data_IF_548561175634
#
_entry.id   IF_548561175634
#
_cell.length_a   1.000
_cell.length_b   1.000
_cell.length_c   1.000
_cell.angle_alpha   90.00
_cell.angle_beta   90.00
_cell.angle_gamma   90.00
#
_symmetry.space_group_name_H-M   'P 1'
#
loop_
_entity.id
_entity.type
_entity.pdbx_description
1 polymer ?
#
# COMPACT_ATOMS: atom_id res chain seq x y z
N UNK A 1 43.95 7.93 -30.95
CA UNK A 1 42.59 7.76 -30.97
C UNK A 1 41.68 7.74 -29.89
N UNK A 2 40.32 8.37 -29.99
CA UNK A 2 39.50 7.66 -28.90
C UNK A 2 39.56 6.42 -29.04
N UNK A 3 38.97 5.58 -28.03
CA UNK A 3 38.80 3.85 -28.51
C UNK A 3 37.56 3.82 -28.91
N UNK A 4 37.46 2.89 -29.91
CA UNK A 4 36.22 2.58 -30.74
C UNK A 4 35.06 2.16 -29.59
N UNK A 5 33.87 3.10 -29.71
CA UNK A 5 33.13 3.32 -29.42
C UNK A 5 32.04 2.18 -28.47
N UNK A 6 32.86 0.81 -29.38
CA UNK A 6 31.98 -0.51 -29.29
C UNK A 6 32.98 -1.82 -28.59
N UNK A 7 34.45 -0.60 -27.86
CA UNK A 7 35.17 -1.58 -27.41
C UNK A 7 35.75 -1.19 -25.82
N UNK A 8 35.31 -2.21 -25.48
CA UNK A 8 35.62 -1.60 -23.31
C UNK A 8 36.41 -2.41 -22.56
N UNK A 9 37.20 -1.88 -22.28
CA UNK A 9 38.46 -2.43 -21.36
C UNK A 9 38.00 -3.18 -19.87
N UNK A 10 38.11 -4.21 -19.68
CA UNK A 10 37.46 -4.56 -18.06
C UNK A 10 38.76 -5.60 -17.73
N UNK A 11 38.82 -5.20 -16.41
CA UNK A 11 39.25 -6.91 -15.75
C UNK A 11 38.23 -7.78 -15.13
N UNK A 12 38.47 -9.06 -15.62
CA UNK A 12 38.08 -10.26 -15.29
C UNK A 12 38.88 -11.33 -14.38
N UNK A 13 38.10 -11.44 -13.32
CA UNK A 13 38.45 -12.03 -12.23
C UNK A 13 37.86 -13.79 -11.59
N UNK A 14 38.41 -14.59 -11.41
CA UNK A 14 38.27 -16.14 -11.50
C UNK A 14 39.10 -16.29 -9.94
N UNK A 15 38.34 -17.39 -9.25
CA UNK A 15 38.92 -17.64 -7.65
C UNK A 15 40.16 -18.44 -7.87
N UNK A 16 40.98 -18.05 -7.30
CA UNK A 16 42.47 -18.24 -6.81
C UNK A 16 43.46 -18.47 -8.34
N UNK A 17 43.02 -17.39 -9.15
CA UNK A 17 43.65 -17.01 -10.53
C UNK A 17 44.46 -15.53 -10.32
N UNK A 18 45.09 -14.95 -11.49
CA UNK A 18 45.23 -13.40 -11.10
C UNK A 18 44.65 -12.69 -12.61
N UNK A 19 43.92 -11.50 -12.38
CA UNK A 19 42.71 -10.82 -13.30
C UNK A 19 43.10 -10.67 -14.32
N UNK A 20 42.19 -11.06 -15.52
CA UNK A 20 43.13 -10.96 -17.02
C UNK A 20 41.99 -9.33 -17.38
N UNK A 21 43.59 -8.63 -17.71
CA UNK A 21 42.60 -7.17 -18.57
C UNK A 21 42.57 -7.91 -20.20
N UNK A 22 41.41 -7.30 -20.08
CA UNK A 22 40.98 -7.76 -21.25
C UNK A 22 40.16 -6.81 -22.55
N UNK A 23 40.10 -6.34 -23.44
CA UNK A 23 39.41 -5.35 -24.67
C UNK A 23 37.88 -6.52 -25.48
N UNK A 24 37.06 -6.15 -24.21
CA UNK A 24 35.59 -6.93 -24.73
C UNK A 24 35.21 -5.38 -26.13
N UNK A 25 34.90 -6.82 -27.62
CA UNK A 25 34.11 -6.00 -27.97
C UNK A 25 32.68 -5.97 -28.11
N UNK A 26 32.01 -5.42 -28.35
CA UNK A 26 30.86 -5.43 -28.14
C UNK A 26 30.26 -5.61 -29.20
N UNK A 27 30.60 -5.82 -30.31
CA UNK A 27 29.84 -6.20 -31.43
C UNK A 27 30.07 -8.33 -31.71
N UNK A 28 30.93 -8.49 -30.71
CA UNK A 28 31.33 -10.09 -30.66
C UNK A 28 30.51 -10.61 -29.59
N UNK A 29 29.59 -12.24 -29.71
CA UNK A 29 28.47 -12.84 -29.06
C UNK A 29 29.61 -12.65 -27.56
N UNK A 30 28.65 -12.88 -26.63
CA UNK A 30 28.80 -13.14 -25.11
C UNK A 30 29.52 -14.05 -25.15
N UNK A 31 28.96 -15.45 -25.66
CA UNK A 31 29.12 -17.15 -25.75
C UNK A 31 31.07 -16.65 -26.26
N UNK A 32 31.08 -16.17 -27.16
CA UNK A 32 32.30 -16.24 -27.89
C UNK A 32 33.39 -15.78 -26.82
N UNK A 33 32.86 -14.45 -25.94
CA UNK A 33 34.29 -13.96 -24.96
C UNK A 33 34.21 -14.86 -24.01
N UNK A 34 33.29 -15.37 -23.40
CA UNK A 34 33.25 -16.16 -22.56
C UNK A 34 34.18 -17.40 -22.87
N UNK A 35 33.79 -17.87 -24.06
CA UNK A 35 35.00 -19.05 -24.35
C UNK A 35 36.60 -19.14 -24.54
N UNK A 36 36.96 -17.61 -25.08
CA UNK A 36 38.07 -16.82 -24.95
C UNK A 36 38.85 -16.44 -23.72
N UNK A 37 38.18 -16.08 -22.63
CA UNK A 37 37.99 -16.10 -21.11
C UNK A 37 38.92 -17.35 -20.59
N UNK A 38 37.62 -18.31 -20.94
CA UNK A 38 37.75 -19.97 -20.21
C UNK A 38 39.13 -20.34 -20.80
N UNK A 39 39.28 -20.22 -21.94
CA UNK A 39 40.41 -21.38 -22.58
C UNK A 39 41.83 -20.35 -22.05
N UNK A 40 41.98 -19.09 -21.63
CA UNK A 40 42.82 -18.32 -21.01
C UNK A 40 43.31 -19.17 -19.91
N UNK A 41 42.46 -19.21 -18.95
CA UNK A 41 42.37 -19.97 -17.59
C UNK A 41 42.25 -21.68 -17.74
N UNK A 42 43.03 -22.38 -18.93
CA UNK A 42 42.77 -23.52 -19.10
C UNK A 42 41.13 -24.05 -18.55
N UNK A 43 40.20 -23.29 -18.85
CA UNK A 43 38.96 -24.24 -17.89
C UNK A 43 37.97 -24.70 -19.31
N UNK A 44 37.47 -26.06 -19.27
CA UNK A 44 36.65 -26.59 -20.02
C UNK A 44 35.15 -26.19 -19.92
N UNK A 45 34.32 -26.73 -20.65
CA UNK A 45 33.16 -26.71 -20.88
C UNK A 45 32.81 -25.42 -20.30
N UNK A 46 32.76 -24.63 -21.54
CA UNK A 46 32.77 -22.75 -21.48
C UNK A 46 31.03 -22.54 -21.28
N UNK A 47 30.17 -23.22 -21.82
CA UNK A 47 28.74 -23.18 -21.99
C UNK A 47 28.21 -23.31 -20.12
N UNK A 48 29.49 -23.99 -19.47
CA UNK A 48 28.91 -23.97 -17.84
C UNK A 48 29.47 -22.57 -17.03
N UNK A 49 29.89 -21.50 -17.58
CA UNK A 49 30.19 -20.71 -17.05
C UNK A 49 29.61 -19.26 -17.51
N UNK A 50 29.28 -17.82 -16.88
CA UNK A 50 28.96 -16.62 -17.17
C UNK A 50 29.68 -16.00 -16.64
N UNK A 51 29.42 -14.50 -16.52
CA UNK A 51 30.42 -13.21 -16.42
C UNK A 51 29.11 -12.71 -15.62
N UNK A 52 29.82 -12.18 -14.12
CA UNK A 52 28.84 -11.18 -13.27
C UNK A 52 29.44 -9.92 -13.44
N UNK A 53 28.91 -8.90 -12.86
CA UNK A 53 29.76 -7.60 -12.47
C UNK A 53 30.19 -7.69 -10.98
N UNK A 54 31.38 -7.60 -10.93
CA UNK A 54 31.80 -8.18 -9.15
C UNK A 54 31.87 -6.72 -8.46
N UNK A 55 30.56 -6.27 -8.33
CA UNK A 55 30.37 -5.24 -7.73
C UNK A 55 29.40 -5.68 -6.16
N UNK A 56 28.74 -5.23 -5.67
CA UNK A 56 27.57 -5.31 -4.53
C UNK A 56 25.97 -6.53 -5.18
N UNK A 57 25.92 -6.10 -5.77
CA UNK A 57 25.00 -7.10 -6.45
C UNK A 57 25.10 -8.41 -7.34
N UNK A 58 26.22 -8.51 -7.90
CA UNK A 58 26.86 -9.68 -8.98
C UNK A 58 25.99 -10.40 -9.91
N UNK A 59 25.40 -9.12 -10.25
CA UNK A 59 24.18 -9.44 -11.14
C UNK A 59 24.81 -9.99 -12.37
N UNK A 60 24.36 -11.16 -13.40
CA UNK A 60 24.76 -11.90 -14.29
C UNK A 60 24.61 -10.77 -15.77
N UNK A 61 25.72 -11.00 -16.51
CA UNK A 61 25.97 -10.44 -17.58
C UNK A 61 25.08 -10.77 -18.52
N UNK A 62 24.37 -10.53 -19.78
CA UNK A 62 22.75 -11.14 -20.54
C UNK A 62 23.68 -10.04 -21.91
N UNK A 63 23.12 -10.67 -23.10
CA UNK A 63 23.24 -9.91 -24.23
C UNK A 63 22.34 -8.88 -24.28
N UNK A 64 21.57 -8.60 -22.80
CA UNK A 64 20.33 -7.43 -23.11
C UNK A 64 21.33 -6.58 -22.44
N UNK A 65 21.83 -6.77 -21.34
CA UNK A 65 22.71 -5.72 -20.08
C UNK A 65 24.15 -5.29 -20.58
N UNK A 66 24.80 -6.40 -21.52
CA UNK A 66 26.09 -6.11 -21.44
C UNK A 66 26.57 -4.85 -21.90
N UNK A 67 25.78 -4.05 -22.46
CA UNK A 67 26.01 -2.29 -23.36
C UNK A 67 25.83 -1.57 -21.56
N UNK A 68 25.95 -1.86 -20.54
CA UNK A 68 26.12 -1.33 -19.30
C UNK A 68 27.42 -1.59 -18.90
N UNK A 69 28.61 -2.30 -19.03
CA UNK A 69 29.34 -2.35 -19.25
C UNK A 69 30.32 -1.21 -19.52
N UNK A 70 31.02 -0.76 -18.45
CA UNK A 70 31.97 0.37 -18.70
C UNK A 70 33.12 0.20 -18.96
N UNK A 71 34.31 0.93 -19.45
CA UNK A 71 35.70 0.95 -18.89
C UNK A 71 36.07 1.15 -17.72
N UNK A 72 36.75 0.37 -17.24
CA UNK A 72 37.48 0.01 -15.82
C UNK A 72 36.12 -1.08 -15.17
N UNK A 73 35.69 -1.02 -15.88
CA UNK A 73 34.74 -2.33 -14.85
C UNK A 73 35.53 -3.85 -14.40
N UNK A 74 35.09 -4.39 -13.13
CA UNK A 74 35.50 -5.45 -12.94
C UNK A 74 34.65 -6.27 -12.97
N UNK A 75 34.55 -7.79 -13.79
CA UNK A 75 33.89 -8.29 -13.72
C UNK A 75 34.47 -10.11 -13.55
N UNK A 76 33.22 -10.80 -13.08
CA UNK A 76 33.41 -12.04 -12.34
C UNK A 76 33.57 -13.33 -13.25
N UNK A 77 33.87 -14.21 -13.81
CA UNK A 77 33.84 -15.71 -14.52
C UNK A 77 33.28 -16.09 -12.94
N UNK A 78 32.10 -16.96 -13.22
CA UNK A 78 31.52 -17.94 -12.36
C UNK A 78 30.73 -19.48 -12.93
N UNK A 79 29.92 -19.98 -12.29
CA UNK A 79 28.76 -20.72 -13.35
C UNK A 79 27.95 -19.82 -13.56
N UNK A 80 27.47 -20.25 -14.59
CA UNK A 80 26.27 -20.30 -15.18
C UNK A 80 24.63 -20.44 -14.52
N UNK A 81 24.23 -19.12 -15.20
CA UNK A 81 22.95 -19.04 -13.92
C UNK A 81 21.94 -20.22 -14.51
N UNK A 82 21.86 -21.68 -14.77
CA UNK A 82 21.09 -22.57 -14.99
C UNK A 82 22.26 -23.22 -14.04
N UNK A 83 23.16 -23.71 -14.19
CA UNK A 83 24.28 -24.60 -13.13
C UNK A 83 23.92 -24.17 -11.66
N UNK A 84 24.07 -22.64 -11.81
CA UNK A 84 23.91 -21.80 -10.51
C UNK A 84 22.11 -22.58 -9.36
N UNK A 85 21.69 -22.52 -10.71
CA UNK A 85 19.78 -22.32 -10.42
C UNK A 85 19.96 -24.07 -10.11
N UNK A 86 20.19 -25.16 -10.64
CA UNK A 86 20.07 -26.71 -10.54
C UNK A 86 20.93 -27.13 -9.30
N UNK A 87 22.41 -26.01 -8.97
CA UNK A 87 23.16 -26.16 -7.91
C UNK A 87 22.17 -26.46 -6.56
N UNK A 88 21.76 -24.74 -6.79
CA UNK A 88 21.11 -24.40 -5.85
C UNK A 88 19.62 -25.09 -5.10
N UNK A 89 18.83 -25.63 -6.42
CA UNK A 89 17.54 -26.58 -6.32
C UNK A 89 17.81 -27.33 -5.86
N UNK A 90 19.27 -28.56 -5.76
CA UNK A 90 19.33 -30.12 -5.24
C UNK A 90 19.53 -29.62 -4.19
N UNK A 91 20.75 -28.40 -3.60
CA UNK A 91 21.22 -28.08 -2.47
C UNK A 91 20.24 -28.18 -1.17
N UNK A 92 19.72 -27.27 -1.41
CA UNK A 92 17.90 -27.16 -0.64
C UNK A 92 17.17 -28.65 -0.26
N UNK A 93 16.99 -29.10 -1.29
CA UNK A 93 16.35 -30.68 -0.85
C UNK A 93 17.38 -31.56 -0.37
N UNK A 94 18.39 -31.34 0.10
CA UNK A 94 19.34 -32.07 0.46
C UNK A 94 19.15 -32.29 2.32
N UNK A 95 19.51 -33.57 2.80
CA UNK A 95 19.26 -33.72 3.79
C UNK A 95 19.92 -32.95 5.02
N UNK A 96 21.36 -32.60 4.76
CA UNK A 96 22.15 -31.92 5.67
C UNK A 96 21.60 -30.31 6.17
N UNK A 97 20.89 -29.86 7.24
CA UNK A 97 20.63 -28.65 7.47
C UNK A 97 21.34 -26.93 7.38
N UNK A 98 22.75 -27.78 7.98
CA UNK A 98 23.59 -26.41 7.53
C UNK A 98 23.82 -26.54 6.30
N UNK A 99 23.74 -27.33 4.95
CA UNK A 99 23.84 -27.31 3.91
C UNK A 99 22.34 -26.24 3.27
N UNK A 100 21.40 -26.87 3.62
CA UNK A 100 20.40 -26.06 3.45
C UNK A 100 20.06 -24.69 3.64
N UNK A 101 20.90 -23.95 4.89
CA UNK A 101 20.74 -23.08 5.16
C UNK A 101 21.80 -21.76 4.45
N UNK A 102 23.41 -22.64 3.89
CA UNK A 102 23.84 -21.76 3.34
C UNK A 102 23.18 -21.68 1.90
N UNK A 103 22.61 -22.93 0.96
CA UNK A 103 21.99 -22.82 -0.19
C UNK A 103 21.40 -21.75 -0.18
N UNK A 104 19.92 -21.33 1.16
CA UNK A 104 18.91 -20.61 1.61
C UNK A 104 19.31 -19.29 0.60
N UNK A 105 20.35 -18.88 1.65
CA UNK A 105 20.80 -17.51 1.94
C UNK A 105 21.30 -17.38 0.70
N UNK A 106 22.24 -18.23 -0.55
CA UNK A 106 22.96 -17.61 -1.44
C UNK A 106 21.74 -17.68 -2.60
N UNK A 107 20.33 -18.56 -2.51
CA UNK A 107 19.46 -18.17 -3.19
C UNK A 107 18.43 -17.17 -2.91
N UNK A 108 18.39 -16.49 -1.32
CA UNK A 108 18.04 -15.06 -1.69
C UNK A 108 19.09 -14.43 -2.39
N UNK A 109 20.06 -14.02 -1.94
CA UNK A 109 20.60 -13.26 -2.80
C UNK A 109 20.77 -13.58 -4.39
N UNK A 110 20.87 -14.74 -4.91
CA UNK A 110 20.85 -14.64 -6.20
C UNK A 110 19.45 -14.57 -6.54
N UNK A 111 17.92 -14.86 -6.16
CA UNK A 111 17.04 -14.27 -6.75
C UNK A 111 16.65 -12.75 -7.06
N UNK A 112 17.68 -11.88 -6.81
CA UNK A 112 17.65 -10.58 -6.39
C UNK A 112 17.81 -9.87 -8.19
N UNK A 113 18.35 -10.94 -8.76
CA UNK A 113 18.82 -11.18 -10.56
C UNK A 113 17.88 -11.57 -11.40
N UNK A 114 16.78 -11.23 -11.93
CA UNK A 114 15.93 -11.79 -12.94
C UNK A 114 16.88 -12.59 -14.08
N UNK A 115 18.04 -13.00 -14.30
CA UNK A 115 18.44 -13.28 -15.19
C UNK A 115 18.70 -15.89 -14.23
N UNK A 116 18.77 -15.21 -12.81
CA UNK A 116 18.84 -16.45 -12.31
C UNK A 116 17.21 -16.62 -11.78
N UNK A 117 16.61 -15.69 -11.91
CA UNK A 117 15.56 -16.17 -11.27
C UNK A 117 14.54 -16.62 -12.07
N UNK A 118 14.80 -16.50 -13.81
CA UNK A 118 13.73 -17.15 -14.81
C UNK A 118 14.78 -18.68 -14.75
N UNK A 119 15.53 -18.62 -14.31
CA UNK A 119 16.28 -20.23 -14.69
C UNK A 119 15.89 -21.46 -13.20
N UNK A 120 16.05 -20.46 -12.26
CA UNK A 120 15.08 -21.19 -10.81
C UNK A 120 13.57 -20.94 -11.06
N UNK A 121 12.86 -20.89 -11.57
CA UNK A 121 11.50 -20.58 -11.98
C UNK A 121 11.12 -21.61 -13.20
N UNK A 122 12.32 -21.60 -13.83
CA UNK A 122 11.92 -22.67 -15.02
C UNK A 122 12.65 -24.45 -14.26
N UNK A 123 12.79 -24.56 -13.20
CA UNK A 123 12.87 -25.64 -12.51
C UNK A 123 12.16 -25.67 -11.27
N UNK A 124 11.05 -25.45 -11.38
CA UNK A 124 9.64 -25.11 -10.53
C UNK A 124 10.60 -25.16 -8.60
N UNK A 125 11.14 -24.07 -8.74
CA UNK A 125 12.21 -23.33 -7.88
C UNK A 125 11.02 -22.99 -6.60
N UNK A 126 9.95 -22.27 -7.60
CA UNK A 126 8.72 -21.37 -6.36
C UNK A 126 7.91 -22.51 -5.37
N UNK A 127 7.49 -23.65 -6.66
CA UNK A 127 6.58 -24.77 -5.78
C UNK A 127 7.86 -25.55 -4.97
N UNK A 128 8.84 -25.39 -4.96
CA UNK A 128 9.81 -25.85 -3.56
C UNK A 128 9.79 -25.13 -2.64
N UNK A 129 9.80 -24.04 -3.06
CA UNK A 129 9.86 -23.17 -1.85
C UNK A 129 8.47 -22.85 -1.14
N UNK A 130 7.24 -23.06 -1.54
CA UNK A 130 5.88 -23.13 -1.04
C UNK A 130 5.44 -24.23 -0.38
N UNK A 131 6.17 -25.23 -0.92
CA UNK A 131 5.92 -26.95 0.05
C UNK A 131 7.23 -26.58 1.30
N UNK A 132 8.11 -25.89 0.91
CA UNK A 132 9.17 -25.87 2.22
C UNK A 132 8.52 -25.21 3.08
N UNK A 133 7.44 -23.78 2.62
CA UNK A 133 6.90 -23.31 3.78
C UNK A 133 5.40 -23.84 4.45
N UNK A 134 5.05 -24.43 3.82
CA UNK A 134 4.04 -25.52 4.31
C UNK A 134 4.11 -26.60 4.75
N UNK A 135 4.94 -27.21 4.33
CA UNK A 135 5.99 -28.54 5.54
C UNK A 135 6.59 -27.63 6.69
N UNK A 136 7.07 -27.21 6.46
CA UNK A 136 8.67 -26.30 7.38
C UNK A 136 7.93 -26.47 8.90
N UNK A 137 8.68 -26.95 9.64
CA UNK A 137 8.44 -26.60 11.46
C UNK A 137 9.12 -25.50 11.39
N UNK A 138 8.67 -24.61 12.36
CA UNK A 138 9.04 -22.99 11.99
C UNK A 138 10.46 -23.19 12.64
N UNK A 139 11.43 -22.88 12.04
CA UNK A 139 13.24 -22.49 11.84
C UNK A 139 13.75 -21.29 11.54
N UNK A 140 13.83 -20.19 12.36
CA UNK A 140 14.32 -18.85 12.28
C UNK A 140 14.41 -18.37 10.92
N UNK A 141 15.54 -18.08 10.87
CA UNK A 141 16.81 -18.24 9.71
C UNK A 141 16.73 -18.69 8.37
N UNK A 142 16.24 -19.91 8.48
CA UNK A 142 15.84 -20.68 7.37
C UNK A 142 14.67 -20.53 6.71
N UNK A 143 13.54 -19.68 7.28
CA UNK A 143 12.26 -19.46 7.17
C UNK A 143 12.71 -18.28 6.33
N UNK A 144 13.23 -17.13 7.20
CA UNK A 144 13.69 -15.48 6.74
C UNK A 144 14.22 -15.77 5.46
N UNK A 145 15.38 -17.08 4.78
CA UNK A 145 15.82 -16.94 3.87
C UNK A 145 14.98 -17.29 2.73
N UNK A 146 14.49 -18.33 3.12
CA UNK A 146 12.81 -18.90 2.16
C UNK A 146 12.31 -17.90 1.78
N UNK A 147 11.76 -17.04 2.86
CA UNK A 147 10.87 -15.99 2.59
C UNK A 147 11.23 -14.96 1.49
N UNK A 148 12.64 -14.56 2.01
CA UNK A 148 13.09 -13.47 1.20
C UNK A 148 13.46 -14.09 -0.32
N UNK A 149 14.21 -15.24 -0.49
CA UNK A 149 14.30 -15.60 -1.80
C UNK A 149 12.99 -15.80 -2.26
N UNK A 150 11.61 -16.03 -1.87
CA UNK A 150 10.69 -16.33 -2.50
C UNK A 150 10.20 -14.57 -2.71
N UNK A 151 10.49 -13.40 -2.09
CA UNK A 151 9.61 -12.12 -2.30
C UNK A 151 10.30 -11.78 -3.74
N UNK A 152 11.72 -12.16 -3.22
CA UNK A 152 12.89 -11.51 -4.44
C UNK A 152 12.70 -12.23 -6.20
N UNK A 153 12.00 -13.51 -6.18
CA UNK A 153 11.84 -14.45 -7.26
C UNK A 153 10.37 -13.66 -8.00
N UNK A 154 9.37 -13.26 -6.92
CA UNK A 154 8.09 -13.10 -7.22
C UNK A 154 7.87 -11.32 -7.56
N UNK A 155 9.20 -10.69 -7.03
CA UNK A 155 8.83 -8.93 -7.37
C UNK A 155 9.06 -9.20 -9.29
N UNK A 156 10.23 -9.93 -9.31
CA UNK A 156 10.41 -10.00 -11.00
C UNK A 156 8.67 -10.22 -12.08
N UNK A 157 7.74 -10.29 -11.14
CA UNK A 157 6.56 -10.39 -12.30
C UNK A 157 6.82 -11.48 -13.06
N UNK A 158 7.34 -12.77 -13.18
CA UNK A 158 7.47 -13.75 -13.91
C UNK A 158 6.59 -14.60 -13.58
N UNK A 159 5.91 -14.84 -12.70
CA UNK A 159 4.91 -15.93 -12.23
C UNK A 159 3.68 -15.50 -11.53
N UNK A 160 2.69 -15.76 -11.98
CA UNK A 160 1.15 -14.88 -11.51
C UNK A 160 1.12 -15.17 -10.42
N UNK A 161 0.68 -14.29 -9.54
CA UNK A 161 -0.14 -14.86 -7.88
C UNK A 161 -1.45 -15.87 -7.89
N UNK A 162 -1.86 -15.99 -8.80
CA UNK A 162 -3.22 -16.66 -8.78
C UNK A 162 -2.53 -18.34 -8.69
N UNK A 163 -1.34 -18.77 -8.43
CA UNK A 163 -1.14 -19.93 -8.71
C UNK A 163 -0.78 -20.58 -6.82
N UNK A 164 -0.70 -20.14 -6.19
CA UNK A 164 -0.65 -20.34 -4.70
C UNK A 164 -2.27 -21.10 -4.05
N UNK A 165 -1.55 -22.02 -3.38
CA UNK A 165 -2.60 -22.52 -2.71
C UNK A 165 -3.41 -22.09 -1.21
N UNK A 166 -4.68 -22.39 -0.84
CA UNK A 166 -5.01 -22.09 0.20
C UNK A 166 -3.93 -22.17 1.36
N UNK A 167 -3.12 -23.14 1.57
CA UNK A 167 -2.34 -23.76 2.65
C UNK A 167 -1.30 -22.98 2.60
N UNK A 168 -0.39 -22.70 1.19
CA UNK A 168 0.34 -21.33 1.44
C UNK A 168 -0.53 -20.21 2.57
N UNK A 169 -1.36 -19.24 1.84
CA UNK A 169 -1.56 -17.90 2.16
C UNK A 169 -2.36 -18.33 3.84
N UNK A 170 -2.72 -19.48 4.15
CA UNK A 170 -2.92 -19.94 5.51
C UNK A 170 -1.90 -19.68 6.35
N UNK A 171 -0.63 -20.36 6.00
CA UNK A 171 0.65 -20.52 6.99
C UNK A 171 1.23 -19.17 6.87
N UNK A 172 1.18 -18.45 5.87
CA UNK A 172 1.82 -17.36 5.89
C UNK A 172 1.29 -16.00 6.97
N UNK A 173 -0.31 -15.96 6.98
CA UNK A 173 -0.93 -15.20 7.88
C UNK A 173 -0.93 -15.90 9.32
N UNK A 174 -0.70 -17.37 9.37
CA UNK A 174 -0.05 -18.04 11.01
C UNK A 174 0.96 -17.00 11.14
N UNK A 175 1.63 -17.00 10.44
CA UNK A 175 2.83 -16.02 11.16
C UNK A 175 2.87 -14.85 11.14
N UNK A 176 1.98 -13.91 10.50
CA UNK A 176 1.49 -12.97 11.19
C UNK A 176 0.51 -12.51 12.63
N UNK A 177 0.12 -13.81 12.95
CA UNK A 177 -0.56 -13.84 14.13
C UNK A 177 -0.19 -14.29 15.03
N UNK A 178 0.66 -14.99 14.81
CA UNK A 178 1.81 -15.53 16.32
C UNK A 178 2.37 -14.76 16.95
N UNK A 179 2.26 -14.64 17.72
CA UNK A 179 2.85 -13.80 19.36
C UNK A 179 4.75 -13.85 19.20
N UNK A 180 5.37 -13.13 19.42
CA UNK A 180 6.73 -13.46 19.13
C UNK A 180 7.19 -13.81 18.13
N UNK A 181 6.93 -14.11 16.77
CA UNK A 181 7.71 -13.79 16.08
C UNK A 181 9.08 -13.43 15.51
N UNK A 182 10.14 -13.83 14.99
CA UNK A 182 10.91 -13.36 14.05
C UNK A 182 10.68 -12.19 13.38
N UNK A 183 11.59 -11.23 13.35
CA UNK A 183 11.48 -9.45 13.02
C UNK A 183 11.38 -9.94 11.17
N UNK A 184 12.12 -10.63 11.08
CA UNK A 184 12.78 -11.25 9.39
C UNK A 184 11.64 -11.91 8.94
N UNK A 185 10.99 -12.70 9.57
CA UNK A 185 9.87 -13.38 9.20
C UNK A 185 8.71 -13.02 9.20
N UNK A 186 8.15 -12.23 10.07
CA UNK A 186 7.22 -10.96 10.42
C UNK A 186 6.98 -10.37 9.21
N UNK A 187 8.51 -9.19 8.67
CA UNK A 187 8.38 -8.62 7.67
C UNK A 187 8.44 -9.04 6.68
N UNK A 188 8.59 -10.20 5.85
CA UNK A 188 8.36 -10.96 4.68
C UNK A 188 7.24 -11.65 4.56
N UNK A 189 6.46 -11.90 5.78
CA UNK A 189 5.09 -12.69 5.99
C UNK A 189 4.25 -11.25 5.33
N UNK A 190 4.35 -9.97 6.26
CA UNK A 190 3.53 -8.79 5.70
C UNK A 190 3.88 -8.49 4.59
N UNK A 191 4.96 -8.63 3.62
CA UNK A 191 5.20 -8.13 2.50
C UNK A 191 4.47 -9.34 1.17
N UNK A 192 4.66 -10.41 1.74
CA UNK A 192 3.67 -11.51 0.77
C UNK A 192 2.54 -10.94 0.81
N UNK A 193 1.83 -10.92 2.13
CA UNK A 193 0.31 -10.60 2.02
C UNK A 193 -0.22 -9.48 1.51
N UNK A 194 0.72 -8.31 2.00
CA UNK A 194 0.30 -7.11 0.85
C UNK A 194 0.37 -7.47 -0.07
N UNK A 195 1.59 -7.84 -1.39
CA UNK A 195 1.75 -8.38 -2.48
C UNK A 195 0.63 -9.13 -3.25
N UNK A 196 0.73 -10.36 -2.38
CA UNK A 196 -0.71 -11.10 -2.64
C UNK A 196 -2.14 -10.60 -2.88
N UNK A 197 -2.85 -9.18 -1.82
CA UNK A 197 -4.04 -8.49 -2.06
C UNK A 197 -3.58 -7.33 -3.14
N UNK A 198 -2.90 -7.31 -3.19
CA UNK A 198 -2.56 -5.95 -4.31
C UNK A 198 -2.55 -6.15 -6.20
N UNK A 199 -1.98 -7.80 -6.13
CA UNK A 199 -2.17 -8.51 -6.87
C UNK A 199 -3.22 -9.08 -7.48
N UNK A 200 -4.33 -9.52 -6.86
CA UNK A 200 -5.27 -10.45 -7.32
C UNK A 200 -6.80 -10.44 -6.26
N UNK A 201 -7.64 -10.48 -6.98
CA UNK A 201 -9.13 -9.91 -5.94
C UNK A 201 -9.63 -11.02 -5.30
N UNK A 202 -9.07 -12.47 -5.99
CA UNK A 202 -9.35 -13.38 -5.15
C UNK A 202 -8.60 -13.83 -3.68
N UNK A 203 -7.13 -13.34 -4.24
CA UNK A 203 -6.24 -13.83 -3.35
C UNK A 203 -6.61 -12.57 -2.27
N UNK A 204 -7.06 -11.44 -2.33
CA UNK A 204 -7.45 -10.44 -1.27
C UNK A 204 -8.89 -11.12 -0.78
N UNK A 205 -9.88 -11.69 -1.07
CA UNK A 205 -10.84 -12.34 -0.26
C UNK A 205 -10.16 -13.47 0.22
N UNK A 206 -9.26 -14.08 0.03
CA UNK A 206 -8.42 -15.26 0.83
C UNK A 206 -7.69 -14.67 2.13
N UNK A 207 -6.82 -13.28 1.81
CA UNK A 207 -6.33 -12.81 3.01
C UNK A 207 -7.27 -12.33 3.79
N UNK A 208 -8.26 -12.10 3.45
CA UNK A 208 -8.87 -10.83 4.31
C UNK A 208 -9.96 -11.88 5.48
N UNK A 209 -9.85 -13.67 4.70
CA UNK A 209 -10.39 -15.08 5.55
C UNK A 209 -9.88 -14.80 7.05
N UNK A 210 -8.47 -14.80 7.02
CA UNK A 210 -7.20 -15.50 7.58
C UNK A 210 -6.30 -14.09 8.47
N UNK A 211 -7.08 -12.88 7.98
CA UNK A 211 -6.20 -12.21 8.86
C UNK A 211 -7.30 -10.78 9.08
N UNK A 212 -7.19 -10.43 10.60
CA UNK A 212 -8.17 -9.10 10.95
C UNK A 212 -7.27 -8.06 11.07
N UNK A 213 -7.73 -6.72 10.94
CA UNK A 213 -7.10 -5.72 11.46
C UNK A 213 -6.90 -5.49 12.81
N UNK A 214 -7.81 -6.28 13.69
CA UNK A 214 -7.35 -6.39 14.98
C UNK A 214 -6.05 -7.30 15.34
N UNK A 215 -5.54 -8.09 14.61
CA UNK A 215 -4.73 -9.23 14.71
C UNK A 215 -3.23 -8.03 13.77
N UNK A 216 -3.64 -6.83 13.38
CA UNK A 216 -2.36 -6.66 12.49
C UNK A 216 -2.03 -5.13 13.76
N UNK A 217 -2.97 -4.58 15.18
CA UNK A 217 -2.60 -3.66 15.59
C UNK A 217 -1.26 -3.85 16.36
N UNK A 218 -1.44 -4.95 16.93
CA UNK A 218 -0.04 -5.38 17.84
C UNK A 218 1.31 -5.18 17.69
N UNK A 219 1.36 -5.04 15.95
CA UNK A 219 2.41 -4.87 14.87
C UNK A 219 2.90 -3.42 14.88
N UNK A 220 1.50 -2.72 14.95
CA UNK A 220 1.90 -1.24 15.04
C UNK A 220 2.23 -0.87 16.62
N UNK A 221 2.22 -1.76 18.16
CA UNK A 221 2.52 -0.86 19.14
C UNK A 221 4.06 -1.44 19.71
N UNK A 222 4.46 -2.21 18.53
CA UNK A 222 5.78 -2.42 18.61
C UNK A 222 6.61 -1.19 18.27
N UNK A 223 8.17 -1.15 18.37
CA UNK A 223 9.11 -0.19 17.87
C UNK A 223 9.84 -0.27 16.65
N UNK A 224 9.31 -1.43 16.27
CA UNK A 224 10.38 -1.00 14.89
C UNK A 224 9.59 -0.92 13.57
N UNK A 225 10.29 0.16 13.50
CA UNK A 225 9.83 1.17 12.05
C UNK A 225 9.64 0.51 10.94
N UNK A 226 10.36 -1.12 10.54
CA UNK A 226 9.83 -1.45 9.43
C UNK A 226 8.59 -2.04 9.63
N UNK A 227 8.59 -2.73 10.34
CA UNK A 227 7.82 -3.96 10.24
C UNK A 227 6.14 -3.35 11.02
N UNK A 228 6.36 -1.94 11.36
CA UNK A 228 4.77 -0.52 11.50
C UNK A 228 4.60 -0.03 10.27
N UNK A 229 5.48 0.17 9.53
CA UNK A 229 5.27 0.25 7.69
C UNK A 229 4.95 -1.25 7.10
N UNK A 230 5.57 -2.14 6.82
CA UNK A 230 4.39 -3.37 6.16
C UNK A 230 3.38 -3.54 7.01
N UNK A 231 3.35 -3.19 7.91
CA UNK A 231 1.68 -3.69 8.86
C UNK A 231 0.86 -2.51 8.07
N UNK A 232 1.31 -1.40 7.88
CA UNK A 232 0.09 0.09 7.67
C UNK A 232 0.37 -0.43 5.65
N UNK A 233 1.03 -0.98 5.32
CA UNK A 233 1.14 -0.99 3.85
C UNK A 233 -0.14 -2.33 3.56
N UNK A 234 0.16 -3.46 4.63
CA UNK A 234 -1.15 -4.72 4.80
C UNK A 234 -2.59 -4.03 4.65
N UNK A 235 -2.75 -3.15 5.59
CA UNK A 235 -4.18 -2.23 5.98
C UNK A 235 -4.15 -1.75 4.70
N UNK A 236 -3.75 -0.55 4.14
CA UNK A 236 -3.75 0.08 3.08
C UNK A 236 -4.44 -0.73 1.70
N UNK A 237 -3.23 -1.90 1.65
CA UNK A 237 -3.80 -3.06 0.65
C UNK A 237 -5.38 -3.44 0.76
N UNK A 238 -5.55 -3.97 1.98
CA UNK A 238 -6.85 -4.32 2.43
C UNK A 238 -8.12 -3.27 1.97
N UNK A 239 -7.47 -2.19 2.33
CA UNK A 239 -8.44 -1.01 2.05
C UNK A 239 -8.73 -0.51 1.05
N UNK A 240 -7.68 -0.28 -0.08
CA UNK A 240 -7.77 -0.29 -1.71
C UNK A 240 -8.44 -1.31 -2.47
N UNK A 241 -8.05 -2.74 -1.70
CA UNK A 241 -9.09 -3.56 -2.56
C UNK A 241 -10.42 -3.66 -2.12
N UNK A 242 -10.66 -3.61 -0.93
CA UNK A 242 -12.19 -3.95 -0.48
C UNK A 242 -13.05 -3.22 -1.08
N UNK A 243 -14.10 -4.17 -1.52
CA UNK A 243 -15.55 -3.78 -2.26
C UNK A 243 -15.96 -2.71 -1.45
N UNK A 244 -16.81 -1.90 -2.44
CA UNK A 244 -17.56 -0.75 -1.38
C UNK A 244 -18.16 -1.20 -0.09
N UNK A 245 -18.60 -1.72 0.02
CA UNK A 245 -19.78 -2.08 1.17
C UNK A 245 -18.86 -2.77 2.25
N UNK A 246 -18.10 -3.45 2.05
CA UNK A 246 -16.66 -3.45 2.97
C UNK A 246 -15.73 -2.21 3.22
N UNK A 247 -15.83 -1.67 2.47
CA UNK A 247 -14.73 -0.16 3.04
C UNK A 247 -15.63 0.24 3.85
N UNK A 248 -16.78 0.54 4.22
CA UNK A 248 -17.66 1.30 5.58
C UNK A 248 -17.58 0.58 6.53
N UNK A 249 -17.85 -0.81 6.40
CA UNK A 249 -17.36 -1.42 7.58
C UNK A 249 -15.90 -1.82 8.10
N UNK A 250 -15.29 -1.84 6.92
CA UNK A 250 -13.79 -1.75 7.53
C UNK A 250 -13.07 -0.28 8.79
N UNK A 251 -13.49 0.76 7.73
CA UNK A 251 -13.98 1.99 8.41
C UNK A 251 -14.16 2.25 9.71
N UNK A 252 -15.30 1.35 10.07
CA UNK A 252 -16.05 1.30 11.29
C UNK A 252 -15.08 0.38 12.42
N UNK A 253 -14.45 -0.55 11.99
CA UNK A 253 -13.95 -1.57 12.62
C UNK A 253 -12.51 -0.50 13.20
N UNK A 254 -11.86 0.25 12.02
CA UNK A 254 -10.38 1.39 11.97
C UNK A 254 -10.71 2.16 13.23
N UNK A 255 -12.20 3.05 13.18
CA UNK A 255 -12.07 3.58 13.81
C UNK A 255 -12.81 2.63 15.60
N UNK A 256 -13.40 2.11 15.57
CA UNK A 256 -13.53 1.11 16.46
C UNK A 256 -12.52 0.91 18.02
N UNK A 257 -11.38 0.18 16.91
CA UNK A 257 -10.18 -0.41 17.19
C UNK A 257 -8.91 1.11 17.77
N UNK A 258 -9.57 2.24 17.53
CA UNK A 258 -8.95 3.49 17.75
C UNK A 258 -7.52 3.24 16.59
N UNK A 259 -7.65 2.86 15.55
CA UNK A 259 -6.24 2.78 15.23
C UNK A 259 -5.21 3.95 15.24
N UNK A 260 -6.42 5.17 14.60
CA UNK A 260 -5.26 6.67 14.83
C UNK A 260 -4.95 7.00 15.65
N UNK A 261 -5.42 6.36 17.11
CA UNK A 261 -4.73 6.91 18.00
C UNK A 261 -3.17 6.06 18.45
N UNK A 262 -3.79 4.55 17.53
CA UNK A 262 -2.09 3.84 17.84
C UNK A 262 -1.22 4.54 17.06
N UNK A 263 -1.42 4.53 15.77
CA UNK A 263 -0.67 5.45 15.28
C UNK A 263 -0.08 6.62 15.36
N UNK A 264 -1.08 7.52 16.42
CA UNK A 264 -0.52 8.88 16.56
C UNK A 264 0.39 8.35 17.75
N UNK A 265 0.14 7.69 18.38
CA UNK A 265 1.10 7.15 19.87
C UNK A 265 2.41 6.57 19.22
N UNK A 266 2.46 5.93 18.54
CA UNK A 266 3.51 4.64 18.10
C UNK A 266 4.03 4.83 16.94
N UNK A 267 3.70 5.66 15.72
CA UNK A 267 4.62 5.93 14.84
C UNK A 267 4.67 7.71 14.72
N UNK A 268 3.37 8.74 14.95
CA UNK A 268 4.00 10.35 14.64
C UNK A 268 4.29 10.36 15.84
N UNK A 269 4.25 10.02 17.07
CA UNK A 269 4.51 10.48 18.59
C UNK A 269 5.74 9.54 18.52
N UNK A 270 6.63 9.03 18.19
CA UNK A 270 7.18 8.34 18.46
C UNK A 270 8.65 8.79 18.41
N UNK A 271 9.83 8.55 18.95
CA UNK A 271 11.02 9.41 19.05
C UNK A 271 12.03 9.09 17.83
N UNK A 272 11.23 7.80 17.40
CA UNK A 272 12.16 7.31 16.18
C UNK A 272 11.64 8.73 14.77
N UNK A 273 12.30 9.05 14.07
CA UNK A 273 12.13 9.97 13.31
C UNK A 273 11.41 9.30 12.10
N UNK A 274 10.29 9.49 11.25
CA UNK A 274 9.96 8.46 10.08
C UNK A 274 10.25 8.72 8.86
N UNK A 275 11.03 7.68 8.50
CA UNK A 275 11.36 7.64 7.16
C UNK A 275 10.31 7.72 5.68
N UNK A 276 10.99 8.10 4.42
CA UNK A 276 10.47 8.29 3.06
C UNK A 276 9.01 7.42 2.84
N UNK A 277 9.37 5.60 3.49
CA UNK A 277 8.73 4.90 3.37
C UNK A 277 7.23 5.11 4.31
N UNK A 278 7.55 4.91 5.36
CA UNK A 278 6.55 5.13 6.21
C UNK A 278 5.36 6.66 6.06
N UNK A 279 6.18 7.78 5.92
CA UNK A 279 5.32 8.51 5.50
C UNK A 279 4.75 8.63 4.13
N UNK A 280 5.03 7.66 2.94
CA UNK A 280 4.35 7.31 1.99
C UNK A 280 3.15 6.47 2.42
N UNK A 281 3.02 5.64 3.26
CA UNK A 281 2.18 4.79 3.38
C UNK A 281 1.07 5.31 4.65
N UNK A 282 1.55 6.26 5.55
CA UNK A 282 0.49 7.79 6.38
C UNK A 282 -0.28 8.39 5.29
N UNK A 283 0.45 8.77 4.30
CA UNK A 283 -0.21 9.80 3.04
C UNK A 283 -1.22 8.51 2.15
N UNK A 284 -1.02 7.55 1.81
CA UNK A 284 -1.86 6.50 1.29
C UNK A 284 -3.16 6.14 2.19
N UNK A 285 -2.74 5.92 3.60
CA UNK A 285 -4.04 6.17 4.43
C UNK A 285 -5.23 6.73 4.86
N UNK A 286 -4.26 7.93 4.88
CA UNK A 286 -4.56 8.90 4.83
C UNK A 286 -5.99 9.63 3.89
N UNK A 287 -5.38 9.27 2.23
CA UNK A 287 -6.10 9.98 0.81
C UNK A 287 -7.37 8.49 0.80
N UNK A 288 -7.16 6.79 1.26
CA UNK A 288 -8.05 6.12 1.68
C UNK A 288 -9.28 6.47 2.42
N UNK A 289 -8.79 7.19 3.38
CA UNK A 289 -9.89 7.61 4.81
C UNK A 289 -10.40 9.15 4.22
N UNK A 290 -9.39 9.93 3.70
CA UNK A 290 -10.72 11.01 2.95
C UNK A 290 -11.95 10.01 1.97
N UNK A 291 -10.89 9.14 1.09
CA UNK A 291 -12.30 9.24 -0.20
C UNK A 291 -13.43 7.72 0.86
N UNK A 292 -13.72 7.77 2.04
CA UNK A 292 -14.78 7.02 2.91
C UNK A 292 -15.71 8.06 2.29
N UNK A 293 -15.50 9.69 2.31
CA UNK A 293 -16.13 10.56 2.48
C UNK A 293 -17.02 11.25 0.85
N UNK A 294 -16.25 10.15 -0.04
CA UNK A 294 -16.96 10.50 -1.38
C UNK A 294 -18.33 10.35 -1.69
N UNK A 295 -18.52 9.10 -1.24
CA UNK A 295 -19.81 8.38 -1.05
C UNK A 295 -20.44 9.75 -1.13
N UNK A 296 -20.77 10.23 0.10
CA UNK A 296 -21.57 10.93 0.70
C UNK A 296 -21.23 12.39 -0.09
N UNK A 297 -20.28 12.49 -0.16
CA UNK A 297 -20.24 13.60 -1.14
C UNK A 297 -20.94 13.81 -2.27
N UNK A 298 -20.78 12.92 -2.80
CA UNK A 298 -21.83 12.37 -4.32
C UNK A 298 -23.01 11.84 -4.61
N UNK A 299 -23.32 12.08 -2.88
CA UNK A 299 -25.11 11.41 -2.63
C UNK A 299 -25.68 12.62 -2.50
N UNK A 300 -26.67 12.82 -3.67
CA UNK A 300 -28.05 13.95 -3.96
C UNK A 300 -28.97 13.56 -2.26
N UNK A 301 -29.38 14.68 -1.84
CA UNK A 301 -30.39 14.60 -0.90
C UNK A 301 -31.89 14.31 -1.50
N UNK A 302 -32.75 13.37 -1.17
CA UNK A 302 -33.79 13.39 -1.60
C UNK A 302 -34.96 14.29 -1.26
N UNK A 303 -35.65 15.10 -1.62
CA UNK A 303 -36.29 16.34 -1.12
C UNK A 303 -38.12 15.45 -0.49
N UNK A 304 -37.92 14.38 -1.37
CA UNK A 304 -39.20 13.57 -0.87
C UNK A 304 -39.18 12.91 0.33
N UNK A 305 -38.31 12.35 0.94
CA UNK A 305 -37.75 11.05 1.75
C UNK A 305 -37.67 12.49 2.95
N UNK A 306 -38.83 11.87 4.07
CA UNK A 306 -39.13 12.33 5.29
C UNK A 306 -37.96 12.29 5.92
N UNK A 307 -36.74 11.12 6.17
CA UNK A 307 -35.84 11.23 7.37
C UNK A 307 -35.19 11.77 7.00
N UNK A 308 -34.66 12.17 6.19
CA UNK A 308 -33.56 13.15 5.28
C UNK A 308 -34.24 14.57 5.62
N UNK A 309 -35.22 14.84 5.50
CA UNK A 309 -35.82 15.99 5.93
C UNK A 309 -35.67 16.33 7.56
N UNK A 310 -35.81 15.31 8.41
CA UNK A 310 -35.88 15.24 9.87
C UNK A 310 -34.81 15.46 10.09
N UNK A 311 -33.46 15.25 9.39
CA UNK A 311 -32.42 16.10 9.92
C UNK A 311 -32.51 17.79 9.69
N UNK A 312 -32.89 18.14 8.64
CA UNK A 312 -33.04 19.26 8.37
C UNK A 312 -33.52 20.27 9.81
N UNK A 313 -34.68 19.38 10.05
CA UNK A 313 -35.75 20.03 10.75
C UNK A 313 -35.24 19.84 12.03
N UNK A 314 -34.04 18.79 12.69
CA UNK A 314 -33.32 18.70 13.69
C UNK A 314 -32.52 20.32 13.67
N UNK A 315 -31.57 20.59 12.51
CA UNK A 315 -30.82 21.83 12.89
C UNK A 315 -31.53 23.19 12.87
N UNK A 316 -32.86 23.00 12.40
CA UNK A 316 -34.06 24.16 13.00
C UNK A 316 -33.87 24.47 14.26
N UNK A 317 -34.73 22.95 14.86
CA UNK A 317 -34.75 22.88 16.20
C UNK A 317 -33.78 22.83 17.25
N UNK A 318 -32.71 22.85 17.06
CA UNK A 318 -31.31 23.04 17.82
C UNK A 318 -30.91 24.68 17.28
N UNK A 319 -31.35 25.51 16.86
CA UNK A 319 -31.03 26.72 16.47
C UNK A 319 -32.27 27.52 17.04
N UNK A 320 -33.75 27.55 17.13
CA UNK A 320 -34.40 28.07 17.31
C UNK A 320 -35.34 27.43 18.16
N UNK A 321 -35.79 26.56 18.35
CA UNK A 321 -36.38 25.38 19.70
C UNK A 321 -36.16 25.81 21.23
N UNK A 322 -34.76 26.23 21.18
CA UNK A 322 -34.55 26.58 22.65
C UNK A 322 -35.25 27.63 23.42
N UNK A 323 -35.99 28.42 22.91
CA UNK A 323 -36.93 29.45 23.09
C UNK A 323 -38.51 29.79 22.69
N UNK A 324 -38.94 28.15 22.30
CA UNK A 324 -40.40 28.78 22.07
C UNK A 324 -41.08 27.84 23.43
N UNK A 325 -41.72 28.36 23.82
CA UNK A 325 -42.54 28.41 25.17
C UNK A 325 -43.70 27.39 23.74
N UNK A 326 -44.40 26.05 25.29
CA UNK A 326 -44.96 25.12 24.95
C UNK A 326 -46.50 25.19 23.61
N UNK A 327 -46.73 26.78 24.06
CA UNK A 327 -48.58 26.88 23.36
C UNK A 327 -48.84 27.13 22.28
N UNK A 328 -47.63 26.53 20.89
CA UNK A 328 -47.78 26.59 20.07
C UNK A 328 -48.88 26.15 18.96
N UNK A 329 -50.29 26.02 19.44
CA UNK A 329 -51.39 25.47 19.20
C UNK A 329 -52.02 26.38 18.18
N UNK A 330 -51.20 26.87 17.14
CA UNK A 330 -51.18 27.36 15.43
C UNK A 330 -51.52 26.50 14.29
N UNK A 331 -52.66 27.14 13.62
CA UNK A 331 -52.94 26.30 12.18
C UNK A 331 -51.83 25.74 11.23
N UNK A 332 -51.94 24.91 10.74
CA UNK A 332 -51.06 24.26 10.06
C UNK A 332 -50.53 25.61 8.79
N UNK A 333 -50.83 26.19 8.21
CA UNK A 333 -50.46 27.26 8.13
C UNK A 333 -49.66 28.40 8.84
N UNK A 334 -49.62 28.75 9.69
CA UNK A 334 -49.12 29.69 10.39
C UNK A 334 -47.78 29.02 10.56
N UNK A 335 -47.61 27.35 11.16
CA UNK A 335 -46.88 26.85 11.13
C UNK A 335 -45.83 26.42 9.83
N UNK A 336 -46.13 26.10 8.63
CA UNK A 336 -45.71 26.45 7.53
C UNK A 336 -44.36 28.10 7.10
N UNK A 337 -45.50 28.79 7.34
CA UNK A 337 -44.87 29.97 7.68
C UNK A 337 -43.95 30.46 8.24
N UNK A 338 -44.04 29.90 9.53
CA UNK A 338 -42.68 30.06 10.92
C UNK A 338 -41.44 29.27 10.20
N UNK A 339 -41.64 27.64 9.36
CA UNK A 339 -40.34 27.21 9.38
C UNK A 339 -39.93 27.54 8.11
N UNK A 340 -40.91 28.26 6.66
CA UNK A 340 -39.87 28.81 5.93
C UNK A 340 -38.85 30.11 6.35
N UNK A 341 -39.84 31.16 7.62
CA UNK A 341 -38.84 32.13 7.88
C UNK A 341 -37.50 31.54 8.36
N UNK A 342 -37.74 30.31 9.41
CA UNK A 342 -36.79 30.04 10.02
C UNK A 342 -35.83 29.09 8.65
N UNK A 343 -36.33 28.44 7.74
CA UNK A 343 -34.92 27.93 7.30
C UNK A 343 -34.32 29.40 6.51
N UNK A 344 -35.24 30.62 5.91
CA UNK A 344 -34.30 31.49 5.61
C UNK A 344 -34.08 32.69 6.44
N UNK A 345 -33.85 32.63 7.70
CA UNK A 345 -32.63 32.94 9.02
C UNK A 345 -32.22 31.77 8.85
N UNK A 346 -31.58 30.91 8.70
CA UNK A 346 -30.77 29.49 8.90
C UNK A 346 -29.75 29.79 7.54
N UNK A 347 -30.35 30.50 6.41
CA UNK A 347 -29.76 31.01 5.37
C UNK A 347 -29.44 29.87 4.06
N UNK A 348 -30.20 29.13 3.95
CA UNK A 348 -30.79 28.27 3.10
C UNK A 348 -31.31 29.28 2.00
N UNK A 349 -30.60 28.62 0.53
CA UNK A 349 -30.97 29.23 -0.87
C UNK A 349 -32.85 29.39 -1.27
N UNK A 350 -32.83 27.70 -0.96
CA UNK A 350 -34.91 27.88 -0.91
C UNK A 350 -34.92 27.51 0.73
N UNK A 351 -36.00 28.39 0.60
CA UNK A 351 -36.52 28.91 1.64
C UNK A 351 -37.72 27.83 2.47
N UNK A 352 -38.36 27.43 1.27
CA UNK A 352 -39.67 26.56 0.83
C UNK A 352 -39.28 25.13 1.10
N UNK A 353 -37.97 24.84 0.49
CA UNK A 353 -37.63 23.69 0.83
C UNK A 353 -36.28 23.41 1.03
N UNK A 354 -35.42 23.44 1.60
CA UNK A 354 -34.06 23.44 2.33
C UNK A 354 -33.16 22.31 1.45
N UNK A 355 -34.38 21.02 1.35
CA UNK A 355 -33.72 19.91 0.67
C UNK A 355 -32.82 20.14 -0.27
N UNK A 356 -33.68 20.89 -1.24
CA UNK A 356 -33.14 21.18 -2.93
C UNK A 356 -31.63 21.71 -3.43
N UNK A 357 -31.23 22.26 -1.66
CA UNK A 357 -29.92 22.96 -1.50
C UNK A 357 -29.05 21.96 -1.42
N UNK A 358 -29.00 20.38 -1.11
CA UNK A 358 -28.67 19.27 -0.89
C UNK A 358 -28.52 18.48 -1.90
N UNK A 359 -29.34 18.95 -3.06
CA UNK A 359 -29.30 18.21 -4.36
C UNK A 359 -28.09 18.39 -5.34
N UNK A 360 -27.17 19.72 -5.07
CA UNK A 360 -25.87 19.63 -5.28
C UNK A 360 -25.02 19.00 -4.87
N UNK A 361 -24.27 18.16 -6.25
CA UNK A 361 -22.63 17.59 -5.74
C UNK A 361 -21.60 18.25 -6.32
N UNK A 362 -20.70 18.46 -5.69
CA UNK A 362 -20.25 18.40 -4.51
C UNK A 362 -21.16 19.58 -3.58
N UNK A 363 -21.46 19.28 -2.46
CA UNK A 363 -20.92 18.28 -1.35
C UNK A 363 -21.87 17.42 -0.84
N UNK A 364 -23.13 17.39 -1.79
CA UNK A 364 -24.24 17.06 -1.48
C UNK A 364 -25.02 16.56 -0.13
N UNK A 365 -25.16 15.25 0.59
CA UNK A 365 -25.89 14.56 1.91
C UNK A 365 -24.07 15.13 2.68
N UNK A 366 -22.91 15.11 2.65
CA UNK A 366 -21.62 15.82 3.19
C UNK A 366 -22.03 16.46 4.08
N UNK A 367 -22.32 17.67 3.39
CA UNK A 367 -22.60 18.78 3.65
C UNK A 367 -23.67 19.11 5.04
N UNK A 368 -24.63 18.48 4.84
CA UNK A 368 -26.15 17.94 5.90
C UNK A 368 -24.71 17.24 6.87
N UNK A 369 -24.29 16.91 6.41
CA UNK A 369 -23.76 15.12 7.68
C UNK A 369 -22.54 16.20 8.13
N UNK A 370 -22.13 17.17 8.18
CA UNK A 370 -21.42 18.45 8.88
C UNK A 370 -21.91 19.70 9.42
N UNK A 371 -22.75 19.84 8.91
CA UNK A 371 -23.74 20.64 9.78
C UNK A 371 -24.75 20.22 11.37
N UNK A 372 -24.78 19.02 10.96
CA UNK A 372 -25.54 18.19 12.35
C UNK A 372 -24.61 18.19 12.94
N UNK A 373 -23.34 17.50 12.62
CA UNK A 373 -22.32 17.06 13.37
C UNK A 373 -21.74 18.43 13.97
N UNK A 374 -21.67 19.96 13.51
CA UNK A 374 -21.31 20.71 14.32
C UNK A 374 -22.47 21.13 15.63
N UNK A 375 -23.69 21.11 14.66
CA UNK A 375 -25.38 21.58 15.55
C UNK A 375 -25.14 20.34 16.97
N UNK A 376 -24.64 19.05 17.12
CA UNK A 376 -24.98 18.18 18.12
C UNK A 376 -23.73 18.68 18.80
N UNK A 377 -22.80 18.39 18.28
CA UNK A 377 -21.33 18.48 19.19
C UNK A 377 -20.66 19.72 20.01
N UNK A 378 -21.16 20.67 18.85
CA UNK A 378 -20.45 22.30 19.33
C UNK A 378 -22.13 23.34 19.47
N UNK A 379 -22.79 22.84 20.14
CA UNK A 379 -24.15 23.48 20.19
C UNK A 379 -24.12 25.06 20.21
N UNK A 380 -23.48 25.29 21.57
CA UNK A 380 -23.32 26.67 21.69
C UNK A 380 -22.96 27.66 20.56
N UNK A 381 -21.82 26.94 20.03
CA UNK A 381 -21.11 27.68 18.80
C UNK A 381 -22.09 27.58 17.58
N UNK A 382 -22.66 26.75 17.78
CA UNK A 382 -24.14 26.62 16.28
C UNK A 382 -24.65 27.60 16.64
N UNK A 383 -25.46 27.66 17.70
CA UNK A 383 -26.68 28.46 18.32
C UNK A 383 -26.22 30.19 17.89
N UNK A 384 -25.03 30.22 18.43
CA UNK A 384 -24.60 31.65 18.22
C UNK A 384 -24.02 32.32 16.82
N UNK A 385 -24.00 30.83 16.05
CA UNK A 385 -23.64 31.71 14.53
C UNK A 385 -24.98 31.93 13.67
N UNK A 386 -25.53 31.14 14.51
CA UNK A 386 -27.30 31.04 13.80
C UNK A 386 -27.78 32.70 13.51
N UNK A 387 -27.74 33.21 15.42
CA UNK A 387 -28.63 33.92 16.07
C UNK A 387 -27.84 35.28 15.71
N UNK A 388 -26.97 35.41 15.70
CA UNK A 388 -25.61 36.49 15.37
C UNK A 388 -26.13 36.93 14.22
N UNK A 389 -26.48 35.93 13.23
CA UNK A 389 -26.64 36.18 11.36
C UNK A 389 -28.23 36.61 11.32
N UNK A 390 -29.41 35.26 12.14
CA UNK A 390 -30.42 36.43 11.46
C UNK A 390 -31.32 36.88 12.31
N UNK A 391 -30.54 38.07 12.92
CA UNK A 391 -30.67 38.98 13.65
C UNK A 391 -29.84 40.73 12.65
N UNK A 392 -29.19 40.15 11.96
CA UNK A 392 -28.73 41.02 11.32
C UNK A 392 -29.71 41.49 10.40
N UNK A 393 -30.01 42.68 9.89
CA UNK A 393 -30.85 43.81 8.65
C UNK A 393 -30.19 44.42 7.54
N UNK A 394 -28.84 43.91 8.16
CA UNK A 394 -27.68 44.96 7.28
C UNK A 394 -26.91 44.03 5.86
N UNK A 395 -26.18 43.92 4.84
CA UNK A 395 -25.92 43.63 3.69
C UNK A 395 -25.12 42.32 4.38
N UNK A 396 -24.09 42.15 5.73
CA UNK A 396 -23.32 41.50 6.16
C UNK A 396 -23.37 40.35 6.77
N UNK A 397 -24.88 39.88 6.72
CA UNK A 397 -24.83 39.10 7.21
C UNK A 397 -24.50 37.21 6.45
N UNK A 398 -24.40 36.51 7.04
CA UNK A 398 -23.54 35.12 6.85
C UNK A 398 -24.76 33.90 6.30
N UNK A 399 -25.05 33.34 5.33
CA UNK A 399 -25.81 32.80 5.50
C UNK A 399 -25.36 31.41 5.42
N UNK A 400 -25.66 31.04 7.22
CA UNK A 400 -24.93 29.59 7.82
C UNK A 400 -25.21 28.60 6.39
N UNK A 401 -26.69 28.34 6.09
CA UNK A 401 -26.65 26.98 4.81
C UNK A 401 -25.80 27.10 4.00
N UNK A 402 -25.74 28.18 3.22
CA UNK A 402 -25.33 28.28 1.80
C UNK A 402 -24.07 28.31 2.03
N UNK A 403 -23.36 29.24 3.40
CA UNK A 403 -21.82 29.12 3.71
C UNK A 403 -21.10 27.26 3.90
N UNK A 404 -21.85 26.70 4.34
CA UNK A 404 -21.66 25.09 5.06
C UNK A 404 -21.85 24.26 4.03
N UNK A 405 -22.34 24.65 2.98
CA UNK A 405 -22.78 23.62 1.73
C UNK A 405 -20.79 24.13 0.66
N UNK A 406 -20.21 26.07 0.83
CA UNK A 406 -20.18 25.70 -0.13
C UNK A 406 -18.29 25.89 0.79
N UNK A 407 -18.28 25.88 1.62
CA UNK A 407 -17.31 25.17 2.93
C UNK A 407 -16.93 23.53 2.67
N UNK A 408 -17.72 23.12 2.71
CA UNK A 408 -17.71 21.38 2.80
C UNK A 408 -17.37 21.29 1.56
N UNK A 409 -17.46 21.97 0.17
CA UNK A 409 -17.12 21.44 -1.35
C UNK A 409 -15.53 22.08 -0.87
N UNK A 410 -15.48 23.19 -0.89
CA UNK A 410 -14.13 23.92 -1.04
C UNK A 410 -13.30 23.12 0.03
N UNK A 411 -13.51 22.33 1.38
CA UNK A 411 -12.78 21.23 2.14
C UNK A 411 -12.41 20.27 1.30
N UNK A 412 -13.74 19.61 0.66
CA UNK A 412 -13.42 18.31 -0.60
C UNK A 412 -12.81 18.71 -1.76
N UNK A 413 -11.95 19.90 -2.08
CA UNK A 413 -11.27 20.66 -2.89
C UNK A 413 -9.98 20.58 -2.54
N UNK A 414 -9.51 20.80 -1.41
CA UNK A 414 -8.01 21.05 -0.58
C UNK A 414 -7.90 20.15 -0.18
N UNK A 415 -8.71 18.79 -0.02
CA UNK A 415 -8.51 17.30 0.63
C UNK A 415 -7.96 16.61 -0.35
N UNK A 416 -9.22 16.93 -1.75
CA UNK A 416 -8.96 16.03 -2.27
C UNK A 416 -9.29 14.86 -2.59
N UNK A 417 -10.80 14.30 -1.88
CA UNK A 417 -11.49 13.35 -1.65
C UNK A 417 -12.12 13.24 -3.20
N UNK A 418 -12.04 12.10 -3.02
CA UNK A 418 -12.66 11.02 -3.96
C UNK A 418 -10.89 11.27 -5.67
N UNK A 419 -9.96 11.70 -4.91
CA UNK A 419 -8.71 11.45 -5.66
C UNK A 419 -8.16 9.79 -5.51
N UNK A 420 -8.29 8.76 -6.06
CA UNK A 420 -7.53 7.84 -6.09
C UNK A 420 -6.40 8.25 -7.16
N UNK A 421 -5.03 9.15 -6.74
CA UNK A 421 -3.98 8.83 -7.30
C UNK A 421 -3.50 7.29 -7.65
N UNK A 422 -3.39 6.94 -8.90
CA UNK A 422 -2.91 6.10 -9.46
C UNK A 422 -1.29 6.31 -8.68
N UNK A 423 -0.48 5.69 -8.11
CA UNK A 423 0.83 5.65 -6.94
C UNK A 423 1.48 5.52 -9.29
N UNK A 424 2.11 6.93 -9.57
CA UNK A 424 3.21 6.97 -9.81
C UNK A 424 4.62 5.73 -9.62
N UNK A 425 3.86 4.81 -8.62
CA UNK A 425 5.17 3.85 -7.45
C UNK A 425 4.45 2.86 -7.12
N UNK A 426 3.27 2.26 -7.78
CA UNK A 426 2.69 0.64 -7.34
C UNK A 426 3.50 -0.49 -8.17
N UNK A 427 4.50 0.28 -8.79
CA UNK A 427 5.50 -0.63 -9.82
C UNK A 427 6.94 -0.53 -8.69
N UNK A 428 7.27 0.24 -7.91
CA UNK A 428 8.58 0.40 -7.30
C UNK A 428 8.39 0.32 -6.15
N UNK A 429 7.51 -0.65 -4.81
CA UNK A 429 8.34 -0.78 -3.65
C UNK A 429 8.87 -1.58 -3.31
N UNK A 430 9.77 -2.30 -4.10
CA UNK A 430 11.00 -2.79 -3.76
C UNK A 430 12.27 -1.89 -4.13
N UNK A 431 12.83 -1.27 -3.71
CA UNK A 431 14.00 -0.54 -3.88
C UNK A 431 15.65 -0.89 -2.41
#
# INVERSE_FOLDING_TARGET
MPPPADIVKVAIEWPGAFPKLMEIDQKKPLSAIIKEVCEGWSLGNHENFALQIADATNFYITEKNRNDIKNGSILRLTTSPYQTAVQLHERIQSSSMDAKLESLKDLANASRDITFAQEFINLDGISLLTQMVESGTDFGDLLSFTLTAFVELMDHGIVSWDTFSVAFIKKIASYVNKSAMDTAVLQRSLAILESMVLNSQDLYHKVAQEITIGQLIPHLQGTDQDIQTYTIAVINALFLKAPEEKRQEMAHILAQKQLRSIILSNVIRSPTPINDEMAHQLYVLQVLTFNLLEDRMMTKMDPQDQAQRDIIFELRRIAFDVECEPNNSGSIEKRKSMYTRDYKKLGFINHVNPAVDFTQIPPGMLALDNMLYFARHHQDAYIRIVLENSSREDKHECPFGRSSIELTKMLCEILKVGELRKSTSATHIFH
#
